data_IF_323504270115
#
_entry.id   IF_323504270115
#
_cell.length_a   1.000
_cell.length_b   1.000
_cell.length_c   1.000
_cell.angle_alpha   90.00
_cell.angle_beta   90.00
_cell.angle_gamma   90.00
#
_symmetry.space_group_name_H-M   'P 1'
#
loop_
_entity.id
_entity.type
_entity.pdbx_description
1 polymer ?
#
# COMPACT_ATOMS: atom_id res chain seq x y z
N UNK A 1 -71.85 -11.61 32.19
CA UNK A 1 -72.57 -11.15 33.25
C UNK A 1 -73.55 -11.84 33.82
N UNK A 2 -74.64 -12.17 34.77
CA UNK A 2 -73.53 -11.65 36.11
C UNK A 2 -73.70 -12.68 37.04
N UNK A 3 -72.65 -12.64 38.48
CA UNK A 3 -72.65 -11.33 39.67
C UNK A 3 -73.01 -12.51 40.74
N UNK A 4 -72.34 -12.50 41.67
CA UNK A 4 -72.22 -11.93 43.09
C UNK A 4 -73.40 -13.21 43.67
N UNK A 5 -73.25 -13.09 45.41
CA UNK A 5 -71.78 -13.56 45.94
C UNK A 5 -72.53 -14.29 47.58
N UNK A 6 -71.57 -14.66 48.75
CA UNK A 6 -71.49 -14.56 49.64
C UNK A 6 -72.40 -15.44 50.35
N UNK A 7 -71.74 -16.27 51.32
CA UNK A 7 -70.83 -16.50 52.47
C UNK A 7 -71.55 -17.10 53.38
N UNK A 8 -71.62 -17.16 55.28
CA UNK A 8 -70.06 -17.21 56.21
C UNK A 8 -69.70 -19.01 56.87
N UNK A 9 -69.08 -19.22 56.79
CA UNK A 9 -68.37 -19.16 58.91
C UNK A 9 -67.20 -20.38 58.83
N UNK A 10 -65.55 -19.77 58.51
CA UNK A 10 -64.20 -20.00 59.59
C UNK A 10 -64.29 -21.26 60.13
N UNK A 11 -63.39 -21.30 61.30
CA UNK A 11 -61.72 -20.06 60.75
C UNK A 11 -60.63 -20.99 61.47
N UNK A 12 -59.39 -19.87 61.03
CA UNK A 12 -57.74 -20.52 61.71
C UNK A 12 -56.77 -21.31 61.25
N UNK A 13 -55.72 -20.57 60.59
CA UNK A 13 -54.60 -20.35 61.14
C UNK A 13 -53.77 -19.68 60.19
N UNK A 14 -53.31 -18.38 60.54
CA UNK A 14 -52.67 -16.95 59.97
C UNK A 14 -51.24 -17.63 59.93
N UNK A 15 -50.19 -17.64 58.84
CA UNK A 15 -49.64 -16.36 58.29
C UNK A 15 -48.70 -15.85 58.64
N UNK A 16 -47.24 -16.22 58.72
CA UNK A 16 -45.99 -15.48 58.18
C UNK A 16 -44.88 -14.80 59.49
N UNK A 17 -43.79 -13.93 59.60
CA UNK A 17 -42.95 -14.35 58.67
C UNK A 17 -41.53 -14.41 58.85
N UNK A 18 -40.43 -14.60 58.65
CA UNK A 18 -38.75 -13.84 58.75
C UNK A 18 -37.86 -13.98 59.81
N UNK A 19 -36.92 -14.72 60.22
CA UNK A 19 -35.64 -13.60 60.45
C UNK A 19 -34.20 -14.23 60.61
N UNK A 20 -33.41 -13.84 60.04
CA UNK A 20 -31.76 -14.39 60.13
C UNK A 20 -31.00 -14.21 61.71
N UNK A 21 -29.20 -14.96 61.43
CA UNK A 21 -28.49 -15.26 62.15
C UNK A 21 -28.87 -15.19 63.44
N UNK A 22 -28.04 -16.01 64.52
CA UNK A 22 -26.57 -16.19 64.86
C UNK A 22 -25.48 -16.85 64.98
N UNK A 23 -24.16 -16.36 65.10
CA UNK A 23 -23.19 -17.15 64.72
C UNK A 23 -21.90 -16.48 64.27
N UNK A 24 -21.30 -15.51 64.23
CA UNK A 24 -19.85 -14.17 64.33
C UNK A 24 -19.57 -15.29 62.96
N UNK A 25 -18.58 -14.69 62.08
CA UNK A 25 -17.36 -15.24 61.26
C UNK A 25 -16.27 -15.94 62.59
N UNK A 26 -15.93 -15.11 62.86
CA UNK A 26 -14.89 -15.70 64.29
C UNK A 26 -15.37 -17.14 65.15
N UNK A 27 -16.67 -17.04 65.41
CA UNK A 27 -16.81 -18.14 65.91
C UNK A 27 -17.01 -19.36 65.47
N UNK A 28 -17.61 -19.28 64.02
CA UNK A 28 -17.24 -20.37 63.08
C UNK A 28 -15.98 -20.49 62.58
N UNK A 29 -15.02 -20.03 62.27
CA UNK A 29 -13.50 -20.13 61.85
C UNK A 29 -12.73 -20.93 63.38
N UNK A 30 -13.21 -20.25 64.56
CA UNK A 30 -13.10 -20.88 66.11
C UNK A 30 -13.25 -22.57 66.07
N UNK A 31 -14.58 -22.92 65.48
CA UNK A 31 -14.83 -24.41 65.58
C UNK A 31 -14.43 -24.96 64.12
N UNK A 32 -13.58 -24.59 63.39
CA UNK A 32 -12.95 -25.07 62.01
C UNK A 32 -11.42 -25.35 62.64
N UNK A 33 -11.11 -24.35 63.73
CA UNK A 33 -9.76 -24.85 64.33
C UNK A 33 -9.68 -25.50 65.00
N UNK A 34 -10.90 -25.73 66.36
CA UNK A 34 -10.80 -26.42 67.35
C UNK A 34 -11.07 -28.24 66.78
N UNK A 35 -11.66 -28.25 65.73
CA UNK A 35 -11.77 -29.30 64.64
C UNK A 35 -10.30 -30.10 63.97
N UNK A 36 -9.94 -28.79 62.95
CA UNK A 36 -8.71 -29.43 62.95
C UNK A 36 -7.11 -29.83 63.74
N UNK A 37 -7.60 -29.00 65.18
CA UNK A 37 -6.55 -29.27 66.13
C UNK A 37 -6.54 -31.06 66.72
N UNK A 38 -8.14 -31.32 66.53
CA UNK A 38 -8.85 -32.48 67.33
C UNK A 38 -8.36 -33.51 66.53
N UNK A 39 -8.03 -33.58 64.81
CA UNK A 39 -7.66 -34.27 64.42
C UNK A 39 -5.89 -34.13 64.37
N UNK A 40 -5.22 -33.13 64.74
CA UNK A 40 -3.52 -33.11 64.76
C UNK A 40 -3.34 -34.02 65.66
N UNK A 41 -4.25 -33.91 67.13
CA UNK A 41 -4.16 -34.81 68.51
C UNK A 41 -4.33 -36.09 68.33
N UNK A 42 -4.52 -36.16 67.07
CA UNK A 42 -5.02 -37.70 67.16
C UNK A 42 -3.76 -38.95 67.34
N UNK A 43 -2.94 -39.53 67.94
CA UNK A 43 -2.20 -40.16 68.66
C UNK A 43 -2.33 -41.69 67.11
N UNK A 44 -3.41 -41.92 66.51
CA UNK A 44 -3.70 -42.77 66.18
C UNK A 44 -3.04 -42.68 64.16
N UNK A 45 -3.10 -41.29 63.88
CA UNK A 45 -2.52 -40.81 62.91
C UNK A 45 -0.66 -40.09 62.68
N UNK A 46 -0.22 -40.72 63.62
CA UNK A 46 1.81 -40.29 63.78
C UNK A 46 2.31 -41.78 63.30
N UNK A 47 2.33 -42.67 62.22
CA UNK A 47 2.92 -43.54 61.55
C UNK A 47 3.36 -42.97 60.58
N UNK A 48 4.41 -42.13 60.45
CA UNK A 48 4.92 -41.87 59.07
C UNK A 48 6.15 -43.27 58.70
N UNK A 49 5.59 -44.16 57.80
CA UNK A 49 6.22 -45.27 57.46
C UNK A 49 6.91 -45.02 55.60
N UNK A 50 8.01 -45.02 55.55
CA UNK A 50 8.58 -44.69 54.25
C UNK A 50 8.53 -46.24 54.16
N UNK A 51 7.61 -46.84 52.72
CA UNK A 51 7.79 -48.02 52.37
C UNK A 51 8.95 -48.08 51.23
N UNK A 52 9.66 -48.29 51.26
CA UNK A 52 10.79 -48.54 49.93
C UNK A 52 10.44 -49.67 49.23
N UNK A 53 9.88 -49.79 48.54
CA UNK A 53 9.20 -50.72 47.40
C UNK A 53 9.87 -50.79 45.89
N UNK A 54 11.37 -51.30 45.88
CA UNK A 54 11.85 -51.66 44.82
C UNK A 54 11.33 -52.97 44.20
N UNK A 55 10.53 -52.67 42.97
CA UNK A 55 9.82 -53.57 42.36
C UNK A 55 10.90 -53.58 40.70
N UNK A 56 11.34 -54.41 40.93
CA UNK A 56 12.28 -55.12 39.43
C UNK A 56 11.11 -55.71 38.34
N UNK A 57 10.14 -55.64 37.85
CA UNK A 57 9.51 -56.72 36.90
C UNK A 57 9.07 -56.49 35.65
N UNK A 58 10.45 -57.14 34.80
CA UNK A 58 10.27 -57.66 33.49
C UNK A 58 9.34 -56.87 32.12
N UNK A 59 10.31 -56.80 31.04
CA UNK A 59 10.01 -56.26 29.95
C UNK A 59 8.77 -56.78 28.77
N UNK A 60 8.13 -55.95 29.26
CA UNK A 60 6.68 -56.11 28.22
C UNK A 60 6.61 -55.37 27.35
N UNK A 61 7.24 -55.42 26.19
CA UNK A 61 6.58 -54.44 24.73
C UNK A 61 6.75 -52.94 24.39
N UNK A 62 7.26 -52.17 24.09
CA UNK A 62 7.64 -51.40 23.10
C UNK A 62 5.74 -51.01 22.26
N UNK A 63 5.24 -50.31 22.89
CA UNK A 63 4.83 -48.93 22.49
C UNK A 63 4.91 -47.91 22.61
N UNK A 64 5.73 -47.62 22.29
CA UNK A 64 6.08 -46.47 21.51
C UNK A 64 4.76 -45.86 20.92
N UNK A 65 3.91 -44.73 22.03
CA UNK A 65 3.24 -43.78 21.69
C UNK A 65 3.78 -42.67 21.08
N UNK A 66 4.20 -42.21 19.81
CA UNK A 66 4.92 -41.48 19.14
C UNK A 66 4.33 -39.76 19.74
N UNK A 67 5.51 -39.14 19.56
CA UNK A 67 5.52 -37.21 19.74
C UNK A 67 4.33 -36.94 19.06
N UNK A 68 3.46 -38.00 18.11
CA UNK A 68 2.70 -37.24 16.86
C UNK A 68 1.36 -36.45 17.47
N UNK A 69 1.17 -36.27 18.29
CA UNK A 69 0.00 -35.49 19.07
C UNK A 69 0.40 -33.94 19.50
N UNK A 70 2.07 -33.51 20.27
CA UNK A 70 2.23 -32.36 19.83
C UNK A 70 2.51 -31.94 19.05
N UNK A 71 2.89 -32.25 18.28
CA UNK A 71 3.56 -32.02 16.24
C UNK A 71 1.69 -31.06 16.07
N UNK A 72 1.06 -32.64 16.06
CA UNK A 72 -0.28 -31.84 15.19
C UNK A 72 -0.93 -30.94 16.20
N UNK A 73 -0.89 -30.86 17.55
CA UNK A 73 -0.94 -29.67 18.28
C UNK A 73 -0.91 -28.60 17.93
N UNK A 74 0.25 -27.95 18.20
CA UNK A 74 1.14 -26.61 17.34
C UNK A 74 0.34 -26.48 16.00
N UNK A 75 0.62 -27.50 15.02
CA UNK A 75 0.04 -27.13 13.68
C UNK A 75 -0.87 -26.80 13.25
N UNK A 76 -2.27 -27.80 14.47
CA UNK A 76 -3.53 -27.34 14.81
C UNK A 76 -3.84 -26.11 15.11
N UNK A 77 -3.12 -25.20 15.53
CA UNK A 77 -3.32 -23.56 16.61
C UNK A 77 -2.69 -22.80 15.31
N UNK A 78 -1.23 -23.52 14.67
CA UNK A 78 -1.07 -22.76 13.58
C UNK A 78 -2.17 -22.60 12.61
N UNK A 79 -2.66 -23.47 11.89
CA UNK A 79 -3.54 -23.92 10.86
C UNK A 79 -4.90 -22.91 11.73
N UNK A 80 -5.46 -22.87 12.82
CA UNK A 80 -6.78 -21.94 13.17
C UNK A 80 -5.86 -20.43 13.55
N UNK A 81 -5.27 -20.08 13.86
CA UNK A 81 -4.53 -19.18 13.62
C UNK A 81 -4.46 -18.35 12.44
N UNK A 82 -3.82 -19.28 11.61
CA UNK A 82 -3.80 -19.07 9.40
C UNK A 82 -5.25 -18.74 9.45
N UNK A 83 -6.36 -19.30 9.97
CA UNK A 83 -7.23 -19.09 9.36
C UNK A 83 -8.49 -18.11 9.94
N UNK A 84 -8.01 -17.61 11.05
CA UNK A 84 -8.45 -16.58 11.13
C UNK A 84 -7.84 -15.12 10.57
N UNK A 85 -6.11 -15.40 10.61
CA UNK A 85 -5.32 -14.52 9.75
C UNK A 85 -5.92 -14.50 8.57
N UNK A 86 -5.99 -15.45 7.58
CA UNK A 86 -6.33 -15.17 6.45
C UNK A 86 -7.28 -14.44 5.72
N UNK A 87 -8.73 -14.18 6.43
CA UNK A 87 -9.01 -12.58 6.48
C UNK A 87 -8.25 -11.38 6.36
N UNK A 88 -7.30 -11.08 7.55
CA UNK A 88 -6.88 -9.72 6.98
C UNK A 88 -5.84 -9.89 6.12
N UNK A 89 -4.80 -11.38 5.70
CA UNK A 89 -4.79 -10.96 4.32
C UNK A 89 -5.10 -11.34 3.30
N UNK A 90 -6.00 -11.60 3.28
CA UNK A 90 -6.79 -11.40 1.89
C UNK A 90 -7.44 -9.86 1.76
N UNK A 91 -7.78 -9.52 2.79
CA UNK A 91 -8.46 -8.17 2.79
C UNK A 91 -7.65 -6.99 2.35
N UNK A 92 -6.25 -7.46 3.25
CA UNK A 92 -5.16 -6.67 2.81
C UNK A 92 -4.49 -6.43 1.33
N UNK A 93 -4.46 -7.94 0.79
CA UNK A 93 -4.33 -8.22 -0.76
C UNK A 93 -5.34 -7.48 -1.81
N UNK A 94 -6.77 -7.66 -0.67
CA UNK A 94 -7.43 -7.14 -1.86
C UNK A 94 -7.22 -5.83 -1.74
N UNK A 95 -6.89 -4.63 -0.86
CA UNK A 95 -7.18 -3.00 -0.26
C UNK A 95 -6.07 -2.80 -1.18
N UNK A 96 -4.65 -3.67 -1.55
CA UNK A 96 -3.74 -3.12 -1.81
C UNK A 96 -3.89 -2.90 -3.74
N UNK A 97 -4.92 -4.20 -3.89
CA UNK A 97 -5.16 -4.46 -5.15
C UNK A 97 -6.31 -3.20 -5.75
N UNK A 98 -6.98 -3.04 -4.57
CA UNK A 98 -8.25 -1.92 -4.70
C UNK A 98 -7.11 -0.42 -4.97
N UNK A 99 -6.12 -0.32 -4.22
CA UNK A 99 -5.24 0.82 -4.50
C UNK A 99 -4.43 0.65 -5.34
N UNK A 100 -3.84 -0.04 -5.79
CA UNK A 100 -3.46 -0.35 -7.32
C UNK A 100 -4.42 -0.01 -8.57
N UNK A 101 -5.21 -0.70 -8.00
CA UNK A 101 -6.60 0.00 -9.39
C UNK A 101 -7.16 1.10 -9.58
N UNK A 102 -6.80 1.54 -8.15
CA UNK A 102 -7.43 3.16 -8.11
C UNK A 102 -6.15 3.91 -8.81
N UNK A 103 -5.03 3.75 -8.55
CA UNK A 103 -3.55 4.41 -8.99
C UNK A 103 -3.69 4.39 -9.98
N UNK A 104 -3.87 2.91 -10.61
CA UNK A 104 -3.71 2.93 -12.51
C UNK A 104 -5.08 2.95 -13.07
N UNK A 105 -6.42 3.20 -12.20
CA UNK A 105 -7.27 4.20 -13.09
C UNK A 105 -6.88 5.22 -12.79
N UNK A 106 -6.61 6.24 -11.55
CA UNK A 106 -6.21 7.08 -11.81
C UNK A 106 -5.76 7.96 -12.49
N UNK A 107 -4.18 7.25 -12.37
CA UNK A 107 -3.41 7.47 -13.98
C UNK A 107 -3.92 7.50 -15.17
N UNK A 108 -4.43 6.20 -15.72
CA UNK A 108 -5.42 6.13 -16.86
C UNK A 108 -6.38 7.11 -17.20
N UNK A 109 -6.99 7.73 -16.27
CA UNK A 109 -8.19 8.52 -16.01
C UNK A 109 -7.41 10.22 -16.36
N UNK A 110 -6.26 10.41 -15.52
CA UNK A 110 -5.37 11.31 -16.26
C UNK A 110 -5.11 11.33 -17.90
N UNK A 111 -4.72 10.14 -18.01
CA UNK A 111 -4.22 9.96 -19.60
C UNK A 111 -5.58 10.09 -20.30
N UNK A 112 -6.64 9.72 -20.06
CA UNK A 112 -7.64 9.78 -20.62
C UNK A 112 -8.56 11.06 -20.57
N UNK A 113 -8.29 11.74 -19.69
CA UNK A 113 -8.92 13.15 -19.53
C UNK A 113 -8.00 14.27 -20.44
N UNK A 114 -6.81 13.87 -20.25
CA UNK A 114 -5.86 14.55 -21.21
C UNK A 114 -6.23 14.04 -22.87
N UNK A 115 -6.12 12.71 -22.67
CA UNK A 115 -6.50 12.31 -23.97
C UNK A 115 -7.86 12.92 -24.84
N UNK A 116 -9.31 12.89 -24.03
CA UNK A 116 -10.78 13.05 -24.05
C UNK A 116 -10.59 14.92 -24.38
N UNK A 117 -9.89 15.93 -23.84
CA UNK A 117 -9.74 16.91 -23.91
C UNK A 117 -9.02 17.47 -24.95
N UNK A 118 -7.45 16.75 -25.82
CA UNK A 118 -7.10 16.63 -26.67
C UNK A 118 -7.78 16.42 -28.40
N UNK A 119 -9.22 15.11 -27.53
CA UNK A 119 -9.63 14.85 -28.40
C UNK A 119 -11.14 15.47 -28.76
N UNK A 120 -11.79 16.20 -27.81
CA UNK A 120 -12.91 17.60 -27.57
C UNK A 120 -12.05 18.40 -28.46
N UNK A 121 -10.95 19.01 -28.79
CA UNK A 121 -9.90 19.59 -29.36
C UNK A 121 -9.60 19.37 -30.47
N UNK A 122 -9.44 17.78 -31.14
CA UNK A 122 -9.21 17.36 -32.25
C UNK A 122 -10.70 17.14 -33.04
N UNK A 123 -11.63 17.11 -32.20
CA UNK A 123 -13.14 17.02 -33.07
C UNK A 123 -13.59 18.02 -33.69
N UNK A 124 -13.62 19.27 -33.48
CA UNK A 124 -13.54 20.82 -33.59
C UNK A 124 -12.84 20.50 -34.86
N UNK A 125 -11.60 20.39 -35.19
CA UNK A 125 -10.71 20.52 -36.08
C UNK A 125 -10.43 19.03 -37.19
N UNK A 126 -11.29 18.39 -37.60
CA UNK A 126 -11.10 17.20 -38.43
C UNK A 126 -10.77 17.82 -39.62
N UNK A 127 -10.19 18.85 -39.85
CA UNK A 127 -9.88 19.38 -41.02
C UNK A 127 -8.34 19.24 -41.53
N UNK A 128 -7.76 19.05 -40.51
CA UNK A 128 -6.32 19.32 -41.11
C UNK A 128 -5.17 18.55 -40.32
N UNK A 129 -5.49 17.21 -40.12
CA UNK A 129 -4.26 16.00 -41.22
C UNK A 129 -2.73 16.00 -39.97
N UNK A 130 -2.84 15.83 -38.82
CA UNK A 130 -1.62 14.95 -38.76
C UNK A 130 -1.97 13.99 -37.42
N UNK A 131 -2.00 12.88 -37.54
CA UNK A 131 -1.86 11.55 -36.75
C UNK A 131 -0.71 11.87 -35.68
N UNK A 132 -0.30 12.37 -34.63
CA UNK A 132 0.89 12.07 -33.82
C UNK A 132 0.59 10.70 -32.51
N UNK A 133 0.63 9.73 -33.15
CA UNK A 133 0.99 8.87 -32.33
C UNK A 133 1.86 8.38 -31.93
N UNK A 134 2.51 8.12 -30.72
CA UNK A 134 3.40 7.65 -30.12
C UNK A 134 4.77 6.50 -30.67
N UNK A 135 4.56 6.42 -31.61
CA UNK A 135 5.08 4.91 -32.27
C UNK A 135 6.07 5.25 -33.15
N UNK A 136 6.67 6.33 -33.51
CA UNK A 136 7.53 7.08 -34.16
C UNK A 136 7.87 8.38 -34.11
N UNK A 137 8.46 8.29 -33.28
CA UNK A 137 9.68 9.86 -33.15
C UNK A 137 9.92 10.03 -34.55
N UNK A 138 9.60 11.35 -35.12
CA UNK A 138 10.64 11.54 -36.42
C UNK A 138 11.65 11.17 -36.71
N UNK A 139 12.51 11.00 -38.18
CA UNK A 139 13.79 11.10 -37.74
C UNK A 139 14.35 12.26 -37.79
N UNK A 140 13.57 13.25 -38.71
CA UNK A 140 14.00 14.44 -38.08
C UNK A 140 13.25 15.56 -37.46
N UNK A 141 13.42 15.56 -36.23
CA UNK A 141 12.29 16.00 -35.15
C UNK A 141 12.42 17.74 -34.96
N UNK A 142 13.53 18.06 -35.95
CA UNK A 142 13.89 19.62 -36.36
C UNK A 142 12.64 20.30 -37.08
N UNK A 143 12.87 19.68 -38.38
CA UNK A 143 12.38 19.70 -39.45
C UNK A 143 10.76 19.49 -38.84
N UNK A 144 9.95 18.45 -38.42
CA UNK A 144 8.62 18.26 -38.23
C UNK A 144 8.16 19.49 -37.30
N UNK A 145 8.92 19.78 -36.51
CA UNK A 145 8.33 21.08 -35.40
C UNK A 145 8.61 22.28 -35.87
N UNK A 146 9.46 22.43 -37.46
CA UNK A 146 9.15 23.47 -37.99
C UNK A 146 7.98 23.57 -38.74
N UNK A 147 7.61 22.63 -39.40
CA UNK A 147 6.33 22.13 -39.85
C UNK A 147 5.21 22.43 -39.51
N UNK A 148 5.25 21.73 -37.54
CA UNK A 148 4.12 22.24 -36.93
C UNK A 148 4.01 23.65 -36.83
N UNK A 149 5.18 24.34 -36.40
CA UNK A 149 5.56 25.86 -36.05
C UNK A 149 4.90 26.56 -37.20
N UNK A 150 5.22 26.50 -38.59
CA UNK A 150 4.76 27.29 -39.69
C UNK A 150 3.07 27.26 -39.98
N UNK A 151 2.77 26.27 -39.32
CA UNK A 151 1.60 25.77 -39.49
C UNK A 151 0.74 26.35 -38.48
N UNK A 152 0.57 27.39 -37.84
CA UNK A 152 0.47 28.11 -36.28
C UNK A 152 -0.11 27.21 -35.42
N UNK A 153 1.18 25.93 -35.27
CA UNK A 153 0.51 24.54 -33.96
C UNK A 153 1.75 24.66 -32.92
N UNK A 154 2.07 25.93 -32.60
CA UNK A 154 3.05 26.39 -31.54
C UNK A 154 2.90 25.63 -30.65
N UNK A 155 2.00 25.32 -29.69
CA UNK A 155 2.20 24.40 -28.73
C UNK A 155 2.72 23.04 -29.20
N UNK A 156 1.99 22.00 -30.06
CA UNK A 156 2.33 20.61 -30.93
C UNK A 156 3.95 20.94 -30.99
N UNK A 157 4.54 22.38 -31.85
CA UNK A 157 5.77 22.04 -32.47
C UNK A 157 6.66 22.22 -31.09
N UNK A 158 6.73 22.64 -29.72
CA UNK A 158 7.03 22.33 -28.47
C UNK A 158 7.23 21.72 -27.93
N UNK A 159 6.05 21.37 -27.54
CA UNK A 159 5.77 19.51 -27.53
C UNK A 159 7.00 18.45 -28.18
N UNK A 160 6.68 18.40 -29.33
CA UNK A 160 7.70 17.40 -30.06
C UNK A 160 9.36 17.87 -30.07
N UNK A 161 9.35 19.11 -29.89
CA UNK A 161 10.86 19.14 -29.40
C UNK A 161 10.97 18.84 -28.34
N UNK A 162 10.50 18.82 -27.21
CA UNK A 162 10.71 18.44 -25.70
C UNK A 162 10.80 16.81 -25.45
N UNK A 163 10.14 15.77 -26.06
CA UNK A 163 9.88 15.23 -26.42
C UNK A 163 10.99 14.33 -27.00
N UNK A 164 11.64 15.11 -28.29
CA UNK A 164 12.58 14.69 -28.81
C UNK A 164 13.89 14.78 -27.94
N UNK A 165 13.87 16.12 -27.31
CA UNK A 165 15.27 15.99 -26.08
C UNK A 165 15.00 15.22 -25.26
N UNK A 166 13.85 14.75 -24.82
CA UNK A 166 13.43 13.85 -23.60
C UNK A 166 14.83 12.24 -24.06
N UNK A 167 13.64 12.10 -24.96
CA UNK A 167 14.11 11.23 -25.65
C UNK A 167 15.64 10.53 -26.06
N UNK A 168 16.64 12.04 -26.58
CA UNK A 168 17.69 11.78 -26.44
C UNK A 168 18.35 12.15 -25.45
N UNK A 169 17.75 12.87 -24.21
CA UNK A 169 18.27 12.43 -22.63
C UNK A 169 18.26 11.19 -22.29
N UNK A 170 17.22 10.71 -22.44
CA UNK A 170 17.39 9.19 -22.17
C UNK A 170 18.02 8.12 -22.75
N UNK A 171 17.72 8.18 -24.40
CA UNK A 171 18.91 6.81 -24.92
C UNK A 171 19.68 7.31 -25.45
N UNK A 172 20.26 8.52 -26.11
CA UNK A 172 21.85 8.73 -26.20
C UNK A 172 23.00 9.44 -25.20
N UNK A 173 22.20 9.91 -23.86
CA UNK A 173 23.49 10.66 -23.14
C UNK A 173 23.30 9.63 -21.82
N UNK A 174 22.18 9.10 -21.97
CA UNK A 174 22.13 8.01 -20.98
C UNK A 174 21.55 8.53 -19.40
N UNK A 175 20.78 9.52 -19.30
CA UNK A 175 20.72 10.27 -18.44
C UNK A 175 19.21 9.80 -17.41
N UNK A 176 19.49 9.54 -16.16
CA UNK A 176 18.48 8.59 -15.48
C UNK A 176 17.29 9.31 -15.03
N UNK A 177 16.14 10.09 -15.89
CA UNK A 177 15.28 10.24 -15.88
C UNK A 177 14.28 9.66 -15.23
N UNK A 178 13.45 9.81 -14.14
CA UNK A 178 12.70 8.81 -13.74
C UNK A 178 11.57 9.35 -13.93
N UNK A 179 10.11 8.80 -13.78
CA UNK A 179 9.05 8.73 -14.40
C UNK A 179 7.98 10.25 -13.51
N UNK A 180 8.67 10.34 -12.24
CA UNK A 180 8.19 11.45 -11.13
C UNK A 180 9.09 12.39 -11.61
N UNK A 181 9.90 13.24 -12.29
CA UNK A 181 11.02 13.90 -12.20
C UNK A 181 9.91 14.75 -13.01
N UNK A 182 10.15 16.40 -12.11
CA UNK A 182 9.33 17.60 -13.29
C UNK A 182 10.41 17.79 -14.07
N UNK A 183 10.32 18.64 -15.02
CA UNK A 183 11.21 19.63 -15.67
C UNK A 183 12.22 20.17 -15.29
N UNK A 184 12.13 20.17 -14.24
CA UNK A 184 13.46 21.41 -14.03
C UNK A 184 14.07 20.27 -13.24
N UNK A 185 13.79 19.09 -12.74
CA UNK A 185 14.39 17.89 -12.20
C UNK A 185 15.24 17.33 -13.42
N UNK A 186 14.21 17.41 -14.68
CA UNK A 186 14.90 16.55 -15.57
C UNK A 186 16.44 16.88 -16.30
N UNK A 187 16.41 18.69 -16.22
CA UNK A 187 17.22 19.39 -16.60
C UNK A 187 18.26 19.28 -15.60
N UNK A 188 17.80 19.00 -13.99
CA UNK A 188 18.84 19.31 -13.06
C UNK A 188 20.01 17.68 -13.30
N UNK A 189 19.41 16.35 -13.61
CA UNK A 189 20.04 15.44 -13.85
C UNK A 189 20.79 15.03 -15.07
N UNK A 190 20.07 16.29 -16.09
CA UNK A 190 20.98 16.67 -17.25
C UNK A 190 22.45 16.97 -17.68
N UNK A 191 22.45 18.09 -16.00
CA UNK A 191 24.03 18.36 -15.50
C UNK A 191 25.02 17.66 -15.73
N UNK A 192 26.25 17.83 -16.31
CA UNK A 192 27.68 17.48 -16.42
C UNK A 192 27.51 15.99 -17.42
N UNK A 193 26.15 15.49 -17.45
CA UNK A 193 26.00 14.56 -18.61
C UNK A 193 25.87 15.12 -19.96
N UNK A 194 25.19 16.18 -20.75
CA UNK A 194 25.25 16.92 -21.67
C UNK A 194 26.07 17.57 -22.03
N UNK A 195 27.06 17.99 -22.98
CA UNK A 195 27.74 19.13 -23.30
C UNK A 195 27.14 20.36 -22.96
N UNK A 196 28.32 21.78 -22.73
CA UNK A 196 27.38 23.09 -22.49
C UNK A 196 26.76 23.43 -23.28
N UNK A 197 27.01 23.27 -24.63
CA UNK A 197 25.83 23.47 -25.64
C UNK A 197 24.22 22.80 -25.97
N UNK A 198 24.72 21.32 -25.57
CA UNK A 198 23.67 20.70 -25.57
C UNK A 198 22.52 20.93 -24.15
N UNK A 199 23.10 21.06 -22.91
CA UNK A 199 22.84 21.74 -21.72
C UNK A 199 21.75 22.72 -21.96
N UNK A 200 22.14 23.89 -22.21
CA UNK A 200 22.26 25.44 -23.06
C UNK A 200 20.83 24.76 -23.90
N UNK A 201 20.87 24.38 -25.10
CA UNK A 201 19.40 24.17 -26.03
C UNK A 201 18.30 23.58 -25.09
N UNK A 202 18.74 22.40 -24.35
CA UNK A 202 17.30 21.91 -23.66
C UNK A 202 16.91 22.55 -22.72
N UNK A 203 17.38 23.17 -22.52
CA UNK A 203 17.03 24.49 -21.27
C UNK A 203 16.18 25.10 -21.93
N UNK A 204 16.87 25.80 -23.36
CA UNK A 204 15.92 27.25 -23.62
C UNK A 204 14.64 26.27 -24.46
N UNK A 205 15.21 24.74 -25.23
CA UNK A 205 13.44 24.01 -25.28
C UNK A 205 12.28 24.13 -24.37
N UNK A 206 13.12 23.84 -22.94
CA UNK A 206 12.33 23.55 -21.98
C UNK A 206 11.23 25.28 -21.39
N UNK A 207 12.48 25.78 -21.45
CA UNK A 207 11.71 27.33 -21.05
C UNK A 207 10.75 27.61 -22.43
N UNK A 208 11.01 27.28 -23.47
CA UNK A 208 9.76 28.10 -24.80
C UNK A 208 8.66 27.10 -24.34
N UNK A 209 8.80 26.11 -24.15
CA UNK A 209 7.86 24.74 -23.91
C UNK A 209 6.56 25.81 -22.57
N UNK A 210 7.48 25.54 -21.87
CA UNK A 210 6.72 26.35 -20.28
C UNK A 210 6.05 27.77 -20.76
N UNK A 211 6.28 28.72 -21.13
CA UNK A 211 6.32 30.01 -21.25
C UNK A 211 5.31 30.07 -22.27
N UNK A 212 5.29 28.99 -23.24
CA UNK A 212 3.96 29.00 -24.03
C UNK A 212 2.59 28.39 -23.64
N UNK A 213 3.13 27.15 -23.13
CA UNK A 213 2.03 26.39 -22.54
C UNK A 213 1.49 27.00 -21.09
N UNK A 214 2.23 27.45 -19.99
CA UNK A 214 2.04 27.42 -18.66
C UNK A 214 1.86 29.53 -18.73
N UNK A 215 2.48 29.99 -19.61
CA UNK A 215 2.91 31.54 -19.49
C UNK A 215 1.76 31.83 -20.64
N UNK A 216 1.14 31.02 -21.57
CA UNK A 216 0.23 32.22 -22.17
C UNK A 216 1.07 32.65 -23.30
N UNK A 217 2.81 32.72 -23.51
CA UNK A 217 3.08 34.03 -24.49
C UNK A 217 3.43 33.65 -25.50
N UNK A 218 2.94 34.54 -26.66
CA UNK A 218 3.29 34.29 -28.02
C UNK A 218 4.66 34.20 -28.05
N UNK A 219 5.65 33.12 -28.87
CA UNK A 219 6.80 33.04 -30.15
C UNK A 219 6.88 33.56 -30.64
N UNK A 220 8.02 34.12 -31.43
CA UNK A 220 8.41 34.61 -32.52
C UNK A 220 8.80 33.74 -33.34
N UNK A 221 8.39 33.68 -34.97
CA UNK A 221 8.93 32.74 -36.02
C UNK A 221 10.36 32.61 -35.97
N UNK A 222 11.65 33.52 -35.32
CA UNK A 222 12.37 33.57 -35.94
C UNK A 222 12.78 32.71 -34.53
N UNK A 223 12.71 33.04 -33.81
CA UNK A 223 12.87 31.73 -31.91
C UNK A 223 12.24 30.64 -32.38
N UNK A 224 11.14 30.35 -33.26
CA UNK A 224 10.89 28.80 -33.59
C UNK A 224 11.85 28.26 -34.34
N UNK A 225 12.24 28.86 -35.38
CA UNK A 225 13.14 28.53 -36.53
C UNK A 225 14.59 28.14 -35.86
N UNK A 226 15.40 29.05 -35.23
CA UNK A 226 16.26 28.65 -34.18
C UNK A 226 16.26 27.21 -33.39
N UNK A 227 15.17 27.62 -32.64
CA UNK A 227 14.65 26.41 -31.66
C UNK A 227 15.08 25.06 -32.60
N UNK A 228 13.93 24.80 -33.55
CA UNK A 228 13.71 23.65 -34.85
C UNK A 228 15.02 23.00 -35.45
N UNK A 229 15.39 24.17 -35.92
CA UNK A 229 17.11 23.99 -36.75
C UNK A 229 18.21 23.40 -35.98
N UNK A 230 18.16 24.09 -34.94
CA UNK A 230 18.85 23.65 -33.89
C UNK A 230 19.29 22.29 -33.11
N UNK A 231 18.01 21.65 -33.14
CA UNK A 231 17.61 20.62 -33.03
C UNK A 231 18.88 19.08 -32.67
N UNK A 232 18.82 18.89 -34.34
CA UNK A 232 19.77 17.84 -34.55
C UNK A 232 21.58 17.82 -34.28
N UNK A 233 22.02 19.10 -34.45
CA UNK A 233 22.98 20.06 -34.04
C UNK A 233 23.31 19.94 -33.13
N UNK A 234 22.69 20.46 -31.84
CA UNK A 234 22.99 20.26 -30.29
C UNK A 234 22.86 19.10 -30.04
N UNK A 235 21.77 18.00 -30.02
CA UNK A 235 21.19 16.62 -29.61
C UNK A 235 21.85 15.74 -30.41
N UNK A 236 21.99 15.94 -31.33
CA UNK A 236 23.13 14.58 -32.25
C UNK A 236 24.44 14.62 -32.27
N UNK A 237 25.30 15.73 -31.63
CA UNK A 237 26.83 15.32 -31.14
C UNK A 237 26.71 14.39 -30.44
N UNK A 238 27.58 13.05 -30.89
CA UNK A 238 28.27 12.73 -29.53
C UNK A 238 28.35 13.17 -28.52
N UNK A 239 28.18 12.12 -27.32
CA UNK A 239 28.18 12.95 -26.11
C UNK A 239 30.35 13.16 -25.80
N UNK A 240 29.88 14.75 -25.58
CA UNK A 240 31.58 14.53 -25.12
C UNK A 240 32.00 13.32 -24.53
N UNK A 241 33.13 12.62 -24.68
CA UNK A 241 33.85 11.43 -24.38
C UNK A 241 34.27 12.11 -22.91
N UNK A 242 33.49 11.34 -21.34
CA UNK A 242 34.09 11.90 -20.49
C UNK A 242 35.41 11.31 -20.05
N UNK A 243 36.40 12.78 -20.58
CA UNK A 243 37.55 11.93 -20.52
C UNK A 243 38.25 11.35 -19.25
N UNK A 244 38.44 10.20 -20.10
CA UNK A 244 39.40 9.29 -19.54
C UNK A 244 40.82 10.07 -19.39
N UNK A 245 41.55 10.26 -18.10
CA UNK A 245 42.70 10.36 -17.42
C UNK A 245 42.19 9.75 -15.96
N UNK A 246 42.96 8.29 -15.79
CA UNK A 246 44.39 8.15 -15.50
C UNK A 246 44.26 8.62 -13.67
#
# INVERSE_FOLDING_TARGET
>A
SPASPASPASPASQASPASASDGSPAARSARIEAAADKLRSDPLLSGSHKEHKLRWKDDGKRDKKRDDGSAMAWLAAFARFLNDTSRFLFWGLVAILVAVALVSARHLVQLRAFRLRAAAESAVSHVRDLDVRPESLPDDVGAAAWALWQAGKVPAALSLLYRGALSRMIHRFEVPITASATEGECLDMARGRLAPEAMRYVTQVVRAWEANTYGGRALSMAMGESLCTGFGRRLDALPAAAGGEA
#
